data_IF_852161938076
#
_entry.id   IF_852161938076
#
_cell.length_a   1.000
_cell.length_b   1.000
_cell.length_c   1.000
_cell.angle_alpha   90.00
_cell.angle_beta   90.00
_cell.angle_gamma   90.00
#
_symmetry.space_group_name_H-M   'P 1'
#
loop_
_entity.id
_entity.type
_entity.pdbx_description
1 polymer ?
#
# COMPACT_ATOMS: atom_id res chain seq x y z
N UNK A 1 -57.58 -4.51 46.30
CA UNK A 1 -56.16 -4.89 46.01
C UNK A 1 -56.37 -5.13 45.25
N UNK A 2 -55.98 -4.78 44.16
CA UNK A 2 -55.63 -5.69 42.47
C UNK A 2 -53.83 -5.80 42.31
N UNK A 3 -53.53 -7.37 42.08
CA UNK A 3 -52.17 -7.15 41.77
C UNK A 3 -51.87 -6.82 40.70
N UNK A 4 -50.66 -6.16 40.14
CA UNK A 4 -50.66 -5.27 38.70
C UNK A 4 -49.44 -6.62 38.44
N UNK A 5 -50.17 -7.49 37.22
CA UNK A 5 -49.35 -8.07 36.48
C UNK A 5 -47.99 -7.97 35.18
N UNK A 6 -47.07 -7.78 35.78
CA UNK A 6 -45.72 -7.48 35.31
C UNK A 6 -45.23 -8.77 34.51
N UNK A 7 -45.77 -8.11 33.08
CA UNK A 7 -45.69 -8.78 31.56
C UNK A 7 -43.88 -8.77 31.14
N UNK A 8 -42.68 -9.71 32.14
CA UNK A 8 -41.14 -9.35 31.33
C UNK A 8 -41.46 -10.34 29.49
N UNK A 9 -41.24 -8.57 28.59
CA UNK A 9 -41.64 -9.17 27.40
C UNK A 9 -39.48 -9.06 27.73
N UNK A 10 -39.07 -10.64 27.05
CA UNK A 10 -38.00 -11.33 26.83
C UNK A 10 -38.02 -11.01 25.30
N UNK A 11 -37.14 -9.23 24.98
CA UNK A 11 -36.87 -9.45 23.54
C UNK A 11 -35.63 -10.63 23.64
N UNK A 12 -35.89 -12.13 23.10
CA UNK A 12 -35.41 -12.85 22.27
C UNK A 12 -34.32 -11.98 21.07
N UNK A 13 -33.41 -11.37 21.33
CA UNK A 13 -32.24 -11.01 20.16
C UNK A 13 -31.93 -12.22 19.16
N UNK A 14 -32.75 -12.72 18.07
CA UNK A 14 -32.02 -13.97 17.68
C UNK A 14 -30.87 -13.44 16.62
N UNK A 15 -29.39 -13.45 17.53
CA UNK A 15 -28.46 -13.52 16.77
C UNK A 15 -28.92 -14.39 15.78
N UNK A 16 -28.67 -14.24 14.23
CA UNK A 16 -28.86 -15.07 12.82
C UNK A 16 -27.74 -15.09 13.06
N UNK A 17 -27.04 -16.68 13.32
CA UNK A 17 -25.87 -17.16 13.51
C UNK A 17 -25.93 -17.40 12.00
N UNK A 18 -25.68 -16.64 10.88
CA UNK A 18 -25.37 -17.05 9.24
C UNK A 18 -24.77 -18.41 9.71
N UNK A 19 -24.80 -19.08 9.59
CA UNK A 19 -24.22 -20.29 8.89
C UNK A 19 -22.95 -20.01 7.99
N UNK A 20 -21.79 -19.74 8.08
CA UNK A 20 -20.83 -19.34 7.34
C UNK A 20 -20.23 -20.60 6.62
N UNK A 21 -21.26 -20.49 5.64
CA UNK A 21 -20.67 -21.49 4.43
C UNK A 21 -19.30 -21.23 3.76
N UNK A 22 -18.49 -22.04 4.20
CA UNK A 22 -16.48 -21.48 4.55
C UNK A 22 -16.37 -20.78 3.08
N UNK A 23 -16.69 -19.66 2.93
CA UNK A 23 -15.77 -18.73 1.68
C UNK A 23 -14.76 -18.65 1.15
N UNK A 24 -14.15 -19.40 0.05
CA UNK A 24 -12.75 -19.86 -0.16
C UNK A 24 -12.57 -18.94 -1.66
N UNK A 25 -11.48 -18.36 -1.39
CA UNK A 25 -10.64 -18.12 -3.22
C UNK A 25 -9.30 -18.42 -3.31
N UNK A 26 -8.96 -18.67 -4.44
CA UNK A 26 -8.04 -19.60 -4.86
C UNK A 26 -7.92 -21.18 -4.10
N UNK A 27 -9.50 -21.57 -3.92
CA UNK A 27 -9.08 -23.15 -2.83
C UNK A 27 -8.67 -22.86 -1.25
N UNK A 28 -8.40 -21.53 -1.61
CA UNK A 28 -8.55 -21.50 0.42
C UNK A 28 -9.33 -20.96 1.30
N UNK A 29 -9.93 -21.77 2.48
CA UNK A 29 -10.81 -21.12 3.42
C UNK A 29 -10.44 -20.05 4.17
N UNK A 30 -11.27 -19.15 3.39
CA UNK A 30 -11.28 -17.96 4.48
C UNK A 30 -11.30 -17.94 5.98
N UNK A 31 -10.45 -17.42 6.57
CA UNK A 31 -10.84 -17.34 8.27
C UNK A 31 -11.98 -15.97 8.21
N UNK A 32 -13.31 -16.35 9.34
CA UNK A 32 -14.50 -15.08 9.42
C UNK A 32 -13.80 -14.07 9.15
N UNK A 33 -13.04 -13.38 9.76
CA UNK A 33 -12.58 -12.26 9.91
C UNK A 33 -12.26 -11.61 7.98
N UNK A 34 -11.52 -12.50 7.60
CA UNK A 34 -11.20 -11.95 6.06
C UNK A 34 -11.88 -12.42 5.10
N UNK A 35 -13.17 -13.15 5.32
CA UNK A 35 -14.52 -13.42 4.59
C UNK A 35 -15.28 -12.44 4.90
N UNK A 36 -15.08 -11.87 6.11
CA UNK A 36 -15.72 -10.69 6.50
C UNK A 36 -15.11 -9.24 5.34
N UNK A 37 -14.15 -9.08 5.59
CA UNK A 37 -13.32 -8.28 4.38
C UNK A 37 -13.42 -8.01 3.19
N UNK A 38 -13.25 -9.13 2.61
CA UNK A 38 -14.24 -9.53 1.34
C UNK A 38 -15.65 -9.21 1.09
N UNK A 39 -16.18 -9.72 1.75
CA UNK A 39 -17.80 -9.32 1.68
C UNK A 39 -18.01 -7.59 1.64
N UNK A 40 -17.12 -6.93 2.47
CA UNK A 40 -17.04 -5.53 2.58
C UNK A 40 -17.11 -5.16 1.44
N UNK A 41 -15.54 -5.83 0.79
CA UNK A 41 -15.41 -5.48 -0.64
C UNK A 41 -16.58 -5.40 -2.05
N UNK A 42 -16.89 -6.66 -1.80
CA UNK A 42 -17.65 -6.93 -2.85
C UNK A 42 -19.30 -6.26 -2.69
N UNK A 43 -19.85 -6.05 -1.18
CA UNK A 43 -20.80 -5.03 -0.99
C UNK A 43 -20.30 -3.46 -1.74
N UNK A 44 -19.59 -3.08 -1.77
CA UNK A 44 -18.38 -1.76 -1.50
C UNK A 44 -18.91 -1.65 -3.52
N UNK A 45 -18.41 -2.29 -4.18
CA UNK A 45 -18.02 -2.59 -5.67
C UNK A 45 -19.46 -3.29 -6.38
N UNK A 46 -20.30 -3.56 -5.99
CA UNK A 46 -21.07 -4.17 -6.57
C UNK A 46 -20.91 -5.77 -7.50
N UNK A 47 -19.57 -6.28 -7.48
CA UNK A 47 -19.15 -6.89 -7.74
C UNK A 47 -18.51 -8.35 -7.10
N UNK A 48 -18.51 -9.59 -7.86
CA UNK A 48 -17.33 -10.29 -7.14
C UNK A 48 -16.20 -10.49 -6.99
N UNK A 49 -15.36 -10.64 -5.97
CA UNK A 49 -13.51 -10.63 -6.61
C UNK A 49 -13.28 -11.65 -7.49
N UNK A 50 -12.60 -11.02 -8.65
CA UNK A 50 -11.99 -12.21 -9.23
C UNK A 50 -10.43 -12.54 -8.74
N UNK A 51 -9.98 -13.60 -8.58
CA UNK A 51 -8.81 -14.30 -8.41
C UNK A 51 -8.56 -15.11 -8.65
N UNK A 52 -7.25 -15.07 -9.18
CA UNK A 52 -6.22 -16.00 -10.08
C UNK A 52 -4.59 -16.26 -10.18
N UNK A 53 -4.64 -17.36 -10.46
CA UNK A 53 -2.74 -17.64 -10.34
C UNK A 53 -2.69 -17.61 -11.73
N UNK A 54 -1.59 -16.81 -12.07
CA UNK A 54 -0.96 -15.93 -13.00
C UNK A 54 0.21 -15.59 -13.19
N UNK A 55 1.35 -15.62 -14.14
CA UNK A 55 2.21 -14.83 -14.31
C UNK A 55 2.65 -13.60 -14.00
N UNK A 56 3.34 -12.89 -12.68
CA UNK A 56 3.44 -11.80 -12.81
C UNK A 56 5.12 -11.39 -12.87
N UNK A 57 5.30 -10.34 -13.08
CA UNK A 57 6.87 -9.42 -12.80
C UNK A 57 7.86 -10.81 -11.64
N UNK A 58 8.82 -10.68 -12.43
CA UNK A 58 10.05 -12.03 -11.75
C UNK A 58 10.33 -11.68 -9.69
N UNK A 59 10.10 -10.60 -9.56
CA UNK A 59 9.63 -10.03 -8.01
C UNK A 59 8.25 -9.57 -7.32
N UNK A 60 7.54 -9.70 -8.04
CA UNK A 60 6.07 -9.95 -7.53
C UNK A 60 5.56 -11.07 -7.29
N UNK A 61 5.21 -11.34 -5.90
CA UNK A 61 4.27 -12.45 -5.36
C UNK A 61 2.68 -12.39 -5.58
N UNK A 62 2.38 -11.32 -5.31
CA UNK A 62 0.63 -11.01 -5.59
C UNK A 62 0.05 -9.20 -5.95
N UNK A 63 -0.75 -9.04 -6.45
CA UNK A 63 -0.93 -7.88 -7.04
C UNK A 63 -2.66 -7.60 -7.12
N UNK A 64 -3.27 -6.49 -6.33
CA UNK A 64 -4.11 -6.71 -6.17
C UNK A 64 -4.60 -4.81 -6.79
N UNK A 65 -5.94 -4.58 -7.84
CA UNK A 65 -6.10 -3.40 -8.00
C UNK A 65 -8.14 -3.70 -8.59
N UNK A 66 -8.54 -2.53 -8.74
CA UNK A 66 -9.93 -2.58 -9.25
C UNK A 66 -9.79 -2.50 -10.60
N UNK A 67 -10.22 -3.26 -11.17
CA UNK A 67 -10.52 -3.00 -12.78
C UNK A 67 -10.76 -1.76 -13.46
N UNK A 68 -10.04 -1.31 -14.12
CA UNK A 68 -10.76 0.58 -14.57
C UNK A 68 -11.95 0.40 -15.42
N UNK A 69 -11.80 -0.96 -16.14
CA UNK A 69 -13.77 -0.72 -17.00
C UNK A 69 -14.73 -0.75 -16.85
N UNK A 70 -14.80 -2.03 -16.00
CA UNK A 70 -16.07 -2.46 -15.05
C UNK A 70 -16.01 -2.28 -13.48
N UNK A 71 -14.66 -1.80 -13.03
CA UNK A 71 -14.95 -1.97 -11.61
C UNK A 71 -14.59 -2.86 -10.89
N UNK A 72 -14.16 -3.86 -11.16
CA UNK A 72 -14.40 -5.17 -10.28
C UNK A 72 -12.71 -5.53 -9.44
N UNK A 73 -12.99 -5.81 -8.52
CA UNK A 73 -11.68 -6.10 -7.49
C UNK A 73 -11.59 -7.47 -8.10
N UNK A 74 -9.87 -6.77 -8.56
CA UNK A 74 -9.00 -8.54 -8.70
C UNK A 74 -7.84 -8.66 -7.66
N UNK A 75 -7.76 -10.40 -7.83
CA UNK A 75 -6.39 -10.64 -7.00
C UNK A 75 -5.63 -11.73 -7.81
N UNK A 76 -4.63 -10.70 -7.94
CA UNK A 76 -3.37 -11.81 -9.00
C UNK A 76 -2.53 -12.58 -8.19
N UNK A 77 -2.19 -13.73 -8.20
CA UNK A 77 -0.74 -14.03 -7.61
C UNK A 77 0.05 -15.27 -8.30
N UNK A 78 0.50 -15.04 -7.74
CA UNK A 78 2.18 -16.29 -8.38
C UNK A 78 2.03 -17.71 -8.52
N UNK A 79 2.02 -18.37 -9.44
CA UNK A 79 1.70 -19.54 -9.26
C UNK A 79 2.09 -20.48 -8.56
N UNK A 80 4.00 -19.56 -8.43
CA UNK A 80 4.24 -20.36 -7.05
C UNK A 80 3.95 -19.87 -5.57
N UNK A 81 2.79 -20.23 -5.43
CA UNK A 81 2.04 -20.13 -3.89
C UNK A 81 0.76 -21.05 -4.38
N UNK A 82 0.50 -21.37 -5.41
CA UNK A 82 -0.29 -22.63 -5.42
C UNK A 82 0.53 -23.79 -4.52
N UNK A 83 -0.85 -23.99 -3.58
CA UNK A 83 -0.91 -25.29 -2.31
C UNK A 83 -0.05 -24.93 -0.93
N UNK A 84 0.36 -23.55 -1.16
CA UNK A 84 1.56 -23.05 -0.03
C UNK A 84 0.13 -22.76 1.25
N UNK A 85 0.07 -23.88 1.76
CA UNK A 85 -0.76 -23.52 3.23
C UNK A 85 -0.58 -22.54 4.31
N UNK A 86 0.73 -21.81 3.85
CA UNK A 86 0.91 -20.70 5.04
C UNK A 86 1.29 -19.53 4.30
N UNK A 87 1.94 -19.62 3.22
CA UNK A 87 1.95 -18.02 2.55
C UNK A 87 0.37 -17.72 1.33
N UNK A 88 -0.02 -18.60 1.17
CA UNK A 88 -1.22 -17.89 0.36
C UNK A 88 -2.65 -17.10 1.13
N UNK A 89 -2.86 -17.87 2.16
CA UNK A 89 -3.59 -17.46 2.98
C UNK A 89 -3.03 -15.76 3.67
N UNK A 90 -1.74 -15.67 3.89
CA UNK A 90 -1.56 -14.67 4.42
C UNK A 90 -1.34 -13.43 3.49
N UNK A 91 -0.59 -13.88 1.66
CA UNK A 91 -1.01 -12.55 0.69
C UNK A 91 -2.27 -12.48 0.38
N UNK A 92 -3.16 -13.33 0.30
CA UNK A 92 -4.88 -13.39 0.23
C UNK A 92 -5.46 -11.86 0.98
N UNK A 93 -5.22 -12.50 2.46
CA UNK A 93 -5.16 -11.34 3.35
C UNK A 93 -4.77 -10.36 3.40
N UNK A 94 -3.61 -9.94 2.70
CA UNK A 94 -2.93 -8.35 2.33
C UNK A 94 -3.38 -7.88 1.09
N UNK A 95 -3.49 -8.56 0.22
CA UNK A 95 -4.62 -8.20 -1.20
C UNK A 95 -5.65 -7.65 -1.15
N UNK A 96 -6.20 -8.23 0.11
CA UNK A 96 -7.63 -7.89 0.32
C UNK A 96 -7.81 -6.57 0.95
N UNK A 97 -6.76 -6.55 2.02
CA UNK A 97 -6.69 -4.85 2.59
C UNK A 97 -6.35 -3.87 1.77
N UNK A 98 -5.42 -4.03 1.18
CA UNK A 98 -5.20 -2.64 -0.49
C UNK A 98 -6.56 -2.73 -0.86
N UNK A 99 -7.43 -3.91 -1.55
CA UNK A 99 -8.31 -3.62 -2.09
C UNK A 99 -9.46 -2.97 -1.48
N UNK A 100 -9.60 -2.93 -0.42
CA UNK A 100 -10.52 -2.43 0.81
C UNK A 100 -9.73 -0.79 1.16
N UNK A 101 -8.90 -0.77 0.90
CA UNK A 101 -8.12 0.76 0.88
C UNK A 101 -9.04 1.40 -0.39
N UNK A 102 -8.90 0.54 -1.28
CA UNK A 102 -9.34 1.22 -3.23
C UNK A 102 -10.77 1.97 -2.40
N UNK A 103 -11.55 0.87 -2.20
CA UNK A 103 -12.96 1.25 -1.84
C UNK A 103 -13.34 1.61 -1.13
N UNK A 104 -12.68 2.02 -0.10
CA UNK A 104 -12.34 3.46 1.14
C UNK A 104 -12.39 4.69 0.45
N UNK A 105 -11.76 4.96 -0.70
CA UNK A 105 -11.50 5.85 -1.86
C UNK A 105 -9.92 6.37 -1.32
N UNK A 106 -9.21 5.72 -0.72
CA UNK A 106 -8.00 5.87 -0.90
C UNK A 106 -7.04 5.75 -2.29
N UNK A 107 -6.57 7.21 -2.77
CA UNK A 107 -6.05 7.07 -4.09
C UNK A 107 -4.94 5.87 -4.68
N UNK A 108 -4.84 6.09 -5.83
CA UNK A 108 -3.82 5.40 -6.59
C UNK A 108 -3.43 6.91 -7.08
N UNK A 109 -1.84 6.92 -7.56
CA UNK A 109 -1.29 8.07 -8.27
C UNK A 109 -0.47 7.38 -9.41
N UNK A 110 -0.53 8.49 -9.92
CA UNK A 110 0.22 9.06 -11.63
C UNK A 110 0.54 9.93 -11.69
N UNK A 111 2.26 9.95 -11.88
CA UNK A 111 2.50 11.44 -12.50
C UNK A 111 2.15 11.82 -14.49
N UNK A 112 2.11 12.89 -13.93
CA UNK A 112 1.33 13.64 -15.43
C UNK A 112 2.82 13.58 -16.17
N UNK A 113 2.64 13.63 -17.57
CA UNK A 113 4.18 13.68 -18.22
C UNK A 113 4.35 15.34 -18.48
N UNK A 114 4.57 15.78 -17.69
CA UNK A 114 5.22 17.42 -17.72
C UNK A 114 5.87 17.42 -16.41
N UNK A 115 5.56 16.70 -15.58
CA UNK A 115 6.80 16.32 -14.20
C UNK A 115 7.83 16.22 -14.50
N UNK A 116 9.00 16.98 -14.24
CA UNK A 116 10.32 17.60 -14.64
C UNK A 116 11.51 17.13 -13.48
N UNK A 117 12.68 16.67 -13.85
CA UNK A 117 13.82 16.66 -12.47
C UNK A 117 14.24 18.07 -12.54
N UNK A 118 14.73 18.90 -11.60
CA UNK A 118 16.12 19.88 -11.06
C UNK A 118 16.53 19.72 -12.27
N UNK A 119 17.11 19.29 -13.46
CA UNK A 119 17.23 19.55 -14.40
C UNK A 119 16.93 19.40 -15.95
N UNK A 120 15.25 20.02 -15.86
CA UNK A 120 14.57 19.66 -16.88
C UNK A 120 14.31 18.31 -17.35
N UNK A 121 14.74 17.30 -17.55
CA UNK A 121 14.67 15.86 -17.86
C UNK A 121 13.42 15.53 -17.00
N UNK A 122 12.40 14.90 -18.48
CA UNK A 122 11.26 14.07 -17.89
C UNK A 122 11.80 13.07 -16.47
N UNK A 123 10.95 13.27 -15.86
CA UNK A 123 10.93 12.11 -14.28
C UNK A 123 10.60 11.22 -15.26
N UNK A 124 11.83 10.08 -15.76
CA UNK A 124 11.58 8.63 -15.95
C UNK A 124 10.64 7.95 -14.64
N UNK A 125 9.76 8.13 -14.42
CA UNK A 125 9.37 7.50 -13.39
C UNK A 125 8.70 6.11 -13.44
N UNK A 126 9.82 5.36 -13.09
CA UNK A 126 9.47 4.10 -13.20
C UNK A 126 7.88 3.81 -11.98
N UNK A 127 6.72 3.57 -12.78
CA UNK A 127 5.56 3.41 -12.55
C UNK A 127 5.52 2.73 -10.80
N UNK A 128 6.34 1.27 -10.72
CA UNK A 128 7.07 0.99 -9.90
C UNK A 128 7.38 1.68 -8.38
N UNK A 129 8.15 2.53 -8.58
CA UNK A 129 8.57 3.41 -7.42
C UNK A 129 7.40 4.06 -6.85
N UNK A 130 6.30 4.58 -7.59
CA UNK A 130 5.68 4.81 -6.81
C UNK A 130 4.44 4.19 -6.31
N UNK A 131 4.09 3.10 -6.49
CA UNK A 131 2.97 2.16 -6.60
C UNK A 131 4.20 0.89 -5.29
N UNK A 132 5.41 1.12 -4.65
CA UNK A 132 6.35 0.97 -4.09
C UNK A 132 6.18 1.50 -2.88
N UNK A 133 6.45 3.06 -3.18
CA UNK A 133 5.87 3.97 -2.23
C UNK A 133 4.51 3.83 -1.46
N UNK A 134 3.58 3.99 -2.34
CA UNK A 134 2.22 3.76 -1.86
C UNK A 134 2.13 2.53 -0.94
N UNK A 135 2.61 1.51 -1.24
CA UNK A 135 2.54 0.47 -0.52
C UNK A 135 3.06 0.27 1.19
N UNK A 136 4.49 1.23 1.03
CA UNK A 136 4.87 1.70 2.40
C UNK A 136 4.03 2.44 3.46
N UNK A 137 3.22 3.46 2.77
CA UNK A 137 2.29 4.29 3.26
C UNK A 137 1.03 3.34 3.61
N UNK A 138 0.13 2.33 2.71
CA UNK A 138 -0.92 1.39 3.09
C UNK A 138 -0.13 0.60 3.90
N UNK A 139 0.66 -0.01 3.94
CA UNK A 139 1.07 -1.28 4.84
C UNK A 139 1.25 -0.30 6.50
N UNK A 140 1.33 0.69 6.07
CA UNK A 140 1.15 1.59 8.06
C UNK A 140 -0.19 1.93 8.44
N UNK A 141 -0.81 1.63 7.14
CA UNK A 141 -2.29 2.33 7.66
C UNK A 141 -3.10 0.41 8.47
N UNK A 142 -2.99 -0.44 7.56
CA UNK A 142 -3.14 -2.01 7.66
C UNK A 142 -2.67 -2.44 8.46
N UNK A 143 -1.34 -2.60 8.97
CA UNK A 143 -0.30 -3.00 9.58
C UNK A 143 -0.88 -3.67 11.03
N UNK A 144 -1.62 -2.85 11.71
CA UNK A 144 -2.55 -3.50 12.70
C UNK A 144 -3.18 -4.90 12.56
N UNK A 145 -4.11 -4.91 11.70
CA UNK A 145 -5.03 -5.44 11.22
C UNK A 145 -4.54 -6.94 10.20
N UNK A 146 -3.45 -6.55 10.03
CA UNK A 146 -2.21 -7.92 9.17
C UNK A 146 -1.72 -8.40 10.96
N UNK A 147 -1.38 -7.75 11.97
CA UNK A 147 -0.65 -8.58 13.34
C UNK A 147 -1.90 -9.00 13.76
N UNK A 148 -3.33 -8.49 13.99
CA UNK A 148 -4.41 -9.19 14.46
C UNK A 148 -4.56 -10.55 13.53
N UNK A 149 -4.62 -10.30 12.21
CA UNK A 149 -4.91 -11.46 11.79
C UNK A 149 -3.84 -12.69 11.72
N UNK A 150 -2.42 -12.32 12.03
CA UNK A 150 -1.13 -13.37 12.15
C UNK A 150 -0.89 -13.56 11.11
N UNK A 151 -0.68 -12.53 9.93
CA UNK A 151 -0.17 -12.77 8.84
C UNK A 151 1.05 -11.95 8.94
N UNK A 152 1.22 -10.54 9.45
CA UNK A 152 2.54 -9.96 9.04
C UNK A 152 3.49 -10.62 9.84
N UNK A 153 4.57 -10.53 9.02
CA UNK A 153 6.12 -11.33 9.04
C UNK A 153 5.98 -12.71 8.54
N UNK A 154 4.53 -12.87 8.40
CA UNK A 154 4.70 -13.96 7.40
C UNK A 154 5.37 -14.24 5.94
N UNK A 155 4.68 -13.04 5.65
CA UNK A 155 5.98 -12.37 3.90
C UNK A 155 6.62 -11.59 4.50
N UNK A 156 7.96 -12.52 4.37
CA UNK A 156 9.09 -11.69 3.96
C UNK A 156 9.69 -10.81 3.32
N UNK A 157 8.67 -9.53 3.60
CA UNK A 157 8.66 -8.43 2.91
C UNK A 157 10.29 -7.55 3.15
N UNK A 158 10.86 -7.88 4.03
CA UNK A 158 12.16 -6.95 3.99
C UNK A 158 13.05 -7.94 4.02
N UNK A 159 13.11 -8.79 3.44
CA UNK A 159 13.96 -10.21 3.45
C UNK A 159 14.92 -9.80 2.08
N UNK A 160 13.93 -9.75 1.18
CA UNK A 160 14.37 -9.39 -0.32
C UNK A 160 15.86 -7.77 -0.53
N UNK A 161 15.05 -6.98 0.51
CA UNK A 161 15.94 -5.68 0.50
C UNK A 161 17.65 -6.02 0.97
N UNK A 162 17.80 -7.33 1.81
CA UNK A 162 18.90 -6.76 1.69
C UNK A 162 19.65 -7.86 0.73
N UNK A 163 18.99 -8.86 -0.11
CA UNK A 163 19.53 -9.86 -0.93
C UNK A 163 19.68 -8.44 -2.22
N UNK A 164 19.05 -7.47 -2.72
CA UNK A 164 18.67 -6.74 -3.56
C UNK A 164 20.29 -5.75 -3.55
N UNK A 165 20.14 -5.27 -2.21
CA UNK A 165 21.39 -4.68 -1.63
C UNK A 165 22.48 -5.72 -2.11
N UNK A 166 23.02 -6.73 -1.60
CA UNK A 166 24.28 -7.26 -1.97
C UNK A 166 24.09 -7.62 -3.23
N UNK A 167 23.17 -7.86 -4.02
CA UNK A 167 23.38 -8.36 -5.27
C UNK A 167 23.76 -6.73 -6.57
N UNK A 168 23.31 -6.03 -5.90
CA UNK A 168 23.99 -4.61 -6.68
C UNK A 168 25.08 -3.65 -5.95
N UNK A 169 26.09 -4.25 -5.07
CA UNK A 169 27.11 -4.81 -4.68
C UNK A 169 27.83 -3.40 -6.12
N UNK A 170 28.46 -2.38 -5.80
CA UNK A 170 29.20 -1.22 -6.64
C UNK A 170 28.33 -0.86 -7.82
N UNK A 171 26.99 -0.97 -8.17
CA UNK A 171 26.73 -0.25 -8.66
C UNK A 171 25.95 1.18 -8.41
N UNK A 172 25.57 1.85 -9.20
CA UNK A 172 24.88 3.29 -8.43
C UNK A 172 23.81 3.45 -7.93
N UNK A 173 23.49 4.26 -6.77
CA UNK A 173 21.97 3.95 -6.07
C UNK A 173 21.11 4.66 -7.10
N UNK A 174 19.63 4.39 -6.92
CA UNK A 174 18.46 5.00 -7.61
C UNK A 174 17.78 5.18 -6.54
N UNK A 175 16.14 5.34 -6.99
CA UNK A 175 15.30 6.20 -6.08
C UNK A 175 14.69 4.79 -5.83
N UNK A 176 15.03 3.26 -6.26
CA UNK A 176 14.22 2.44 -5.74
C UNK A 176 14.95 2.05 -4.39
N UNK A 177 15.92 2.08 -4.49
CA UNK A 177 17.21 1.99 -2.90
C UNK A 177 16.60 2.85 -1.67
N UNK A 178 16.59 4.07 -1.90
CA UNK A 178 15.86 4.85 -1.12
C UNK A 178 14.47 4.16 -0.66
N UNK A 179 13.35 3.90 -1.49
CA UNK A 179 12.31 3.54 -0.98
C UNK A 179 12.45 2.10 -0.16
N UNK A 180 13.53 0.90 -0.89
CA UNK A 180 13.91 -0.20 -0.14
C UNK A 180 14.10 -0.09 1.36
N UNK A 181 15.31 0.95 1.24
CA UNK A 181 16.00 1.39 2.53
C UNK A 181 14.78 1.67 3.64
N UNK A 182 13.42 2.56 3.22
CA UNK A 182 12.70 3.20 3.95
C UNK A 182 11.77 1.99 4.37
N UNK A 183 11.50 1.35 3.58
CA UNK A 183 10.45 -0.06 4.09
C UNK A 183 11.49 -1.24 5.01
N UNK A 184 12.80 -0.96 4.75
CA UNK A 184 13.36 -2.03 6.12
C UNK A 184 13.45 -1.64 6.89
N UNK A 185 13.57 0.11 7.46
CA UNK A 185 13.41 0.82 8.67
C UNK A 185 12.27 0.70 8.91
N UNK A 186 11.00 0.64 7.97
CA UNK A 186 9.42 0.46 8.04
C UNK A 186 9.17 -0.80 9.07
N UNK A 187 9.01 -1.77 8.37
CA UNK A 187 8.84 -3.23 8.14
C UNK A 187 10.10 -4.36 9.00
N UNK A 188 10.76 -4.34 9.57
CA UNK A 188 12.02 -5.13 10.24
C UNK A 188 11.16 -4.78 11.32
N UNK A 189 10.97 -6.07 12.06
CA UNK A 189 10.74 -6.02 13.21
C UNK A 189 12.21 -5.84 14.56
N UNK A 190 13.12 -6.54 13.75
CA UNK A 190 14.39 -6.76 14.22
C UNK A 190 15.18 -5.90 14.04
N UNK A 191 15.86 -4.56 14.50
CA UNK A 191 16.74 -3.66 15.09
C UNK A 191 17.87 -4.71 14.25
N UNK A 192 18.58 -5.50 14.53
CA UNK A 192 19.71 -6.51 14.02
C UNK A 192 19.83 -6.24 11.98
N UNK A 193 18.53 -6.35 11.72
CA UNK A 193 18.14 -6.52 10.50
C UNK A 193 18.55 -5.42 9.75
N UNK A 194 17.65 -4.78 10.69
CA UNK A 194 18.12 -3.03 10.21
C UNK A 194 19.56 -1.75 9.72
N UNK A 195 20.25 -2.74 10.95
CA UNK A 195 21.77 -2.29 11.21
C UNK A 195 22.04 -3.04 9.73
N UNK A 196 21.83 -4.48 9.72
CA UNK A 196 22.58 -5.33 8.55
C UNK A 196 22.00 -4.63 7.16
N UNK A 197 20.76 -4.01 6.68
CA UNK A 197 20.91 -3.70 5.22
C UNK A 197 21.50 -2.38 5.67
N UNK A 198 21.69 -1.47 6.49
CA UNK A 198 22.03 -0.30 6.32
C UNK A 198 23.65 -0.43 6.38
N UNK A 199 24.65 -1.38 7.04
CA UNK A 199 25.76 -1.70 6.56
C UNK A 199 25.85 -2.15 5.26
N UNK A 200 24.63 -2.90 4.31
CA UNK A 200 24.91 -3.01 3.14
C UNK A 200 25.33 -2.07 2.21
N UNK A 201 24.17 -0.96 2.56
CA UNK A 201 23.81 0.48 1.88
C UNK A 201 24.79 1.06 2.06
N UNK A 202 25.95 1.19 2.98
CA UNK A 202 27.18 2.05 3.38
C UNK A 202 28.00 1.33 2.67
N UNK A 203 28.36 -0.38 2.67
CA UNK A 203 29.28 -0.87 1.76
C UNK A 203 28.98 -0.44 0.28
N UNK A 204 27.98 -0.40 -0.26
CA UNK A 204 27.87 0.25 -1.44
C UNK A 204 27.57 1.64 -1.60
N UNK A 205 28.22 2.23 -0.63
CA UNK A 205 28.32 4.07 -1.11
C UNK A 205 27.10 4.89 -1.03
N UNK A 206 25.99 4.28 -0.84
CA UNK A 206 24.26 4.45 -1.03
C UNK A 206 23.61 5.30 0.08
N UNK A 207 24.92 6.58 0.16
CA UNK A 207 24.49 7.76 1.27
C UNK A 207 23.25 8.47 1.22
N UNK A 208 22.45 8.55 -0.18
CA UNK A 208 21.80 9.16 -0.73
C UNK A 208 20.24 8.68 -0.32
N UNK A 209 20.57 7.25 -0.99
CA UNK A 209 19.67 6.35 -0.49
C UNK A 209 19.31 5.98 1.15
N UNK A 210 20.47 5.93 1.69
CA UNK A 210 20.19 5.89 3.32
C UNK A 210 19.04 7.45 4.11
N UNK A 211 19.94 8.59 3.63
CA UNK A 211 19.05 9.76 3.96
C UNK A 211 17.96 9.55 3.59
N UNK A 212 17.28 9.63 2.65
CA UNK A 212 16.27 9.79 1.90
C UNK A 212 15.20 8.87 2.43
N UNK A 213 15.49 7.10 2.01
CA UNK A 213 15.22 6.32 3.02
C UNK A 213 14.65 6.62 4.36
N UNK A 214 15.58 6.99 5.02
CA UNK A 214 15.54 7.71 6.37
C UNK A 214 14.34 8.65 6.83
N UNK A 215 14.39 9.94 6.04
CA UNK A 215 13.32 11.00 6.01
C UNK A 215 11.92 10.74 5.51
N UNK A 216 12.07 9.45 4.54
CA UNK A 216 10.69 8.80 4.19
C UNK A 216 9.82 8.33 5.47
N UNK A 217 10.95 7.38 5.60
CA UNK A 217 10.62 6.21 7.17
C UNK A 217 10.02 7.21 8.17
N UNK A 218 10.42 8.07 8.57
CA UNK A 218 10.01 9.09 9.69
C UNK A 218 8.78 9.61 8.96
N UNK A 219 8.83 10.68 8.16
CA UNK A 219 7.76 11.06 7.75
C UNK A 219 6.59 10.23 7.84
N UNK A 220 6.42 9.20 7.51
CA UNK A 220 5.55 7.82 7.63
C UNK A 220 5.11 7.44 8.80
N UNK A 221 6.47 7.20 9.50
CA UNK A 221 6.27 6.42 10.77
C UNK A 221 5.22 7.71 12.03
N UNK A 222 5.90 9.07 11.93
CA UNK A 222 5.07 10.20 12.38
C UNK A 222 4.10 11.00 11.96
N UNK A 223 3.17 10.31 11.12
CA UNK A 223 2.14 10.71 10.04
C UNK A 223 0.96 9.73 11.10
N UNK A 224 -0.07 10.08 11.32
CA UNK A 224 -1.43 9.42 11.34
C UNK A 224 -2.30 9.58 10.11
N UNK A 225 -2.21 8.40 9.65
CA UNK A 225 -2.97 8.16 8.02
C UNK A 225 -4.31 7.45 8.57
N UNK A 226 -5.37 8.33 8.61
CA UNK A 226 -6.86 7.75 8.79
C UNK A 226 -7.95 7.77 7.80
N UNK A 227 -7.46 8.97 6.80
CA UNK A 227 -8.48 9.50 5.79
C UNK A 227 -7.71 9.36 4.52
N UNK A 228 -8.36 9.62 3.36
CA UNK A 228 -7.39 9.79 1.93
C UNK A 228 -6.88 10.81 1.80
N UNK A 229 -6.99 11.62 2.39
CA UNK A 229 -6.59 12.96 2.23
C UNK A 229 -5.04 13.17 3.39
N UNK A 230 -5.22 12.26 4.43
CA UNK A 230 -4.04 12.27 5.48
C UNK A 230 -2.94 11.25 4.12
N UNK A 231 -3.45 10.59 3.61
CA UNK A 231 -2.68 9.39 2.56
C UNK A 231 -1.92 10.46 1.41
N UNK A 232 -2.84 11.24 0.43
CA UNK A 232 -2.51 11.94 0.17
C UNK A 232 -1.38 12.92 0.18
N UNK A 233 -1.38 13.55 1.80
CA UNK A 233 -0.57 14.45 2.45
C UNK A 233 1.04 14.03 2.69
N UNK A 234 0.43 12.42 3.04
CA UNK A 234 1.98 11.57 3.41
C UNK A 234 2.84 11.63 2.24
N UNK A 235 2.23 11.01 0.87
CA UNK A 235 2.73 10.91 -0.14
C UNK A 235 3.06 11.67 -0.73
N UNK A 236 2.52 13.23 -0.50
CA UNK A 236 3.00 13.89 -1.31
C UNK A 236 4.41 14.79 -0.85
N UNK A 237 5.09 14.85 1.15
CA UNK A 237 5.64 14.89 1.13
C UNK A 237 6.87 13.84 1.21
N UNK A 238 6.41 12.42 0.97
CA UNK A 238 7.97 11.43 0.42
C UNK A 238 7.87 11.09 -0.91
N UNK A 239 7.57 11.65 -1.96
CA UNK A 239 7.66 12.15 -3.13
C UNK A 239 8.36 13.13 -3.59
N UNK A 240 7.97 14.48 -2.79
CA UNK A 240 8.94 15.48 -2.80
C UNK A 240 10.88 14.99 -2.29
N UNK A 241 10.71 14.51 -1.17
CA UNK A 241 11.89 13.67 -0.86
C UNK A 241 12.62 12.98 -2.02
N UNK A 242 11.63 12.21 -2.37
CA UNK A 242 12.45 10.95 -3.75
C UNK A 242 12.67 11.89 -4.95
N UNK A 243 11.85 12.66 -5.33
CA UNK A 243 12.16 13.54 -6.61
C UNK A 243 11.55 15.09 -6.49
N UNK A 244 12.80 15.85 -5.90
CA UNK A 244 12.92 17.25 -5.08
C UNK A 244 12.58 17.79 -6.72
N UNK A 245 11.46 18.85 -6.92
CA UNK A 245 10.83 19.73 -8.08
C UNK A 245 11.83 20.34 -8.17
N UNK A 246 11.76 20.81 -9.42
CA UNK A 246 13.21 22.36 -8.85
C UNK A 246 12.44 23.56 -7.88
N UNK A 247 13.71 24.35 -8.15
CA UNK A 247 13.26 25.53 -6.88
C UNK A 247 12.25 26.60 -7.09
N UNK A 248 11.62 26.65 -6.40
CA UNK A 248 10.20 27.35 -6.09
C UNK A 248 8.91 26.72 -6.48
N UNK A 249 9.16 25.11 -6.77
CA UNK A 249 8.27 24.23 -7.39
C UNK A 249 7.66 23.74 -6.16
N UNK A 250 6.25 23.16 -6.07
CA UNK A 250 5.74 21.60 -5.10
C UNK A 250 4.88 20.59 -6.05
N UNK A 251 5.14 19.49 -5.68
CA UNK A 251 4.12 18.86 -6.31
C UNK A 251 2.74 18.94 -6.12
N UNK A 252 1.43 18.58 -6.69
CA UNK A 252 0.37 18.80 -6.93
C UNK A 252 -0.77 18.01 -6.67
N UNK A 253 -1.62 17.66 -6.01
CA UNK A 253 -2.38 16.27 -6.57
C UNK A 253 -3.92 16.52 -7.27
N UNK A 254 -3.95 16.45 -8.45
CA UNK A 254 -5.36 16.15 -9.02
C UNK A 254 -6.26 14.91 -9.03
N UNK A 255 -7.73 15.42 -8.61
CA UNK A 255 -8.63 13.87 -9.44
C UNK A 255 -8.22 13.72 -10.41
N UNK A 256 -7.71 12.57 -11.12
CA UNK A 256 -8.24 11.78 -12.24
C UNK A 256 -10.04 12.13 -12.91
N UNK A 257 -10.35 12.61 -13.90
CA UNK A 257 -11.51 12.14 -14.01
C UNK A 257 -12.50 11.43 -14.81
N UNK A 258 -11.09 10.50 -15.53
CA UNK A 258 -11.02 9.07 -16.66
C UNK A 258 -11.69 8.16 -15.50
N UNK A 259 -11.07 8.07 -14.60
CA UNK A 259 -11.35 6.77 -13.54
C UNK A 259 -12.69 7.11 -13.06
N UNK A 260 -13.25 6.11 -13.31
CA UNK A 260 -15.08 6.36 -12.50
C UNK A 260 -14.86 5.05 -11.16
N UNK A 261 -14.04 4.25 -11.20
CA UNK A 261 -14.22 3.13 -10.45
C UNK A 261 -13.72 3.06 -8.60
N UNK A 262 -12.50 4.25 -8.85
CA UNK A 262 -12.11 4.31 -7.68
C UNK A 262 -11.15 5.44 -7.86
N UNK A 263 -10.68 6.29 -6.29
CA UNK A 263 -9.67 7.49 -6.83
C UNK A 263 -8.82 7.21 -7.32
N UNK A 264 -8.32 8.03 -8.36
CA UNK A 264 -6.78 7.69 -9.17
C UNK A 264 -6.74 9.52 -8.68
N UNK A 265 -5.17 9.70 -8.54
CA UNK A 265 -4.44 11.04 -8.26
C UNK A 265 -3.83 11.37 -9.35
N UNK A 266 -3.83 12.58 -10.50
CA UNK A 266 -2.42 12.74 -11.30
C UNK A 266 -1.31 13.65 -10.19
N UNK A 267 -0.03 13.33 -10.12
CA UNK A 267 1.08 14.03 -9.74
C UNK A 267 1.18 14.57 -10.67
N UNK A 268 1.49 16.62 -10.56
CA UNK A 268 1.85 17.35 -11.23
C UNK A 268 2.61 18.42 -10.63
N UNK A 269 3.40 19.16 -11.35
CA UNK A 269 4.12 20.42 -10.55
C UNK A 269 3.23 21.68 -10.10
N UNK A 270 2.73 22.61 -9.47
CA UNK A 270 2.51 23.23 -8.91
C UNK A 270 3.53 24.40 -9.22
N UNK A 271 3.32 24.77 -10.31
CA UNK A 271 4.23 26.21 -11.01
C UNK A 271 3.50 27.72 -9.86
N UNK A 272 3.15 27.65 -8.86
CA UNK A 272 3.07 28.72 -8.09
C UNK A 272 3.96 30.33 -8.96
N UNK A 273 3.30 31.21 -9.61
CA UNK A 273 3.85 31.72 -10.05
C UNK A 273 5.11 33.15 -9.20
N UNK A 274 6.23 32.66 -9.56
CA UNK A 274 7.30 33.23 -8.81
C UNK A 274 6.47 35.15 -8.51
N UNK A 275 6.29 35.25 -7.11
CA UNK A 275 6.10 36.76 -7.23
C UNK A 275 6.75 37.38 -7.69
N UNK A 276 6.89 38.34 -8.40
CA UNK A 276 7.99 39.23 -9.02
C UNK A 276 8.02 39.84 -7.65
N UNK A 277 8.97 39.87 -6.56
CA UNK A 277 9.47 40.91 -6.07
C UNK A 277 10.05 41.74 -6.55
N UNK A 278 8.85 42.65 -6.86
CA UNK A 278 9.81 43.99 -7.90
C UNK A 278 10.26 44.77 -6.98
N UNK A 279 11.59 44.89 -7.30
CA UNK A 279 12.15 46.27 -6.71
C UNK A 279 12.53 47.21 -7.68
#
# INVERSE_FOLDING_TARGET
VKPALLIFLFLTASLSLSAQSGRTLLGVKLRPEIAALADEIEKKTGKKIYAEFTGLEEYMIASSFINEDDGRPIVLVSPGLEGDAKKLPAVLSHELLHLRLRVNNFPTFVFSPDVKTQRGRAIDVEQGNINDLKDLIEHRVFRPEMEKFGVYGVLDIAGDTAKNAAARKGKQESNADAINYARAILEYQDLKDVKRVTGLFTANGWKRSIKIGSEMADIINNSVVKTPEDDQAVFLRCISKLYPPPGGYSFKLTPDPTNKHFRRMIVSIDKRATRKTGK
#
